data_IF_079842138948
#
_entry.id   IF_079842138948
#
_cell.length_a   1.000
_cell.length_b   1.000
_cell.length_c   1.000
_cell.angle_alpha   90.00
_cell.angle_beta   90.00
_cell.angle_gamma   90.00
#
_symmetry.space_group_name_H-M   'P 1'
#
loop_
_entity.id
_entity.type
_entity.pdbx_description
1 polymer ?
#
# COMPACT_ATOMS: atom_id res chain seq x y z
N UNK A 1 50.16 14.36 100.94
CA UNK A 1 49.82 12.81 100.74
C UNK A 1 50.77 12.55 99.66
N UNK A 2 51.68 11.73 99.61
CA UNK A 2 52.61 11.71 98.52
C UNK A 2 52.27 10.95 97.59
N UNK A 3 52.50 11.39 96.49
CA UNK A 3 52.68 10.86 94.99
C UNK A 3 53.14 9.26 95.08
N UNK A 4 52.11 8.33 95.35
CA UNK A 4 52.87 6.76 95.46
C UNK A 4 53.52 6.89 94.61
N UNK A 5 54.63 5.80 94.15
CA UNK A 5 54.34 5.16 92.39
C UNK A 5 53.76 4.47 92.15
N UNK A 6 52.74 3.53 92.78
CA UNK A 6 51.51 3.32 92.17
C UNK A 6 50.66 4.42 90.79
N UNK A 7 50.58 5.73 91.35
CA UNK A 7 49.48 6.67 91.05
C UNK A 7 50.45 6.89 89.81
N UNK A 8 51.71 7.30 89.69
CA UNK A 8 52.63 7.16 88.18
C UNK A 8 52.44 6.21 87.48
N UNK A 9 52.85 4.95 88.10
CA UNK A 9 52.77 3.85 87.12
C UNK A 9 51.09 3.83 86.20
N UNK A 10 49.77 3.65 87.14
CA UNK A 10 48.41 4.09 86.56
C UNK A 10 48.60 4.25 85.79
N UNK A 11 49.15 6.50 86.11
CA UNK A 11 49.11 7.35 84.97
C UNK A 11 49.81 6.64 83.41
N UNK A 12 50.65 5.93 83.66
CA UNK A 12 51.29 5.20 82.44
C UNK A 12 50.70 4.40 81.51
N UNK A 13 50.13 3.53 82.87
CA UNK A 13 49.17 1.89 82.11
C UNK A 13 48.17 2.90 81.14
N UNK A 14 47.61 4.15 81.89
CA UNK A 14 46.36 4.71 81.45
C UNK A 14 46.87 5.26 80.09
N UNK A 15 47.60 5.94 79.95
CA UNK A 15 48.12 6.42 78.80
C UNK A 15 48.41 5.85 77.35
N UNK A 16 48.78 4.39 77.85
CA UNK A 16 49.40 3.50 77.18
C UNK A 16 47.87 2.97 76.50
N UNK A 17 47.33 2.81 76.85
CA UNK A 17 45.51 2.01 76.93
C UNK A 17 44.65 3.39 75.74
N UNK A 18 44.75 4.59 76.47
CA UNK A 18 44.23 5.57 75.18
C UNK A 18 45.02 5.29 73.98
N UNK A 19 46.17 5.31 74.09
CA UNK A 19 47.16 5.05 72.54
C UNK A 19 46.99 4.11 71.70
N UNK A 20 46.39 3.01 72.35
CA UNK A 20 45.76 2.00 71.97
C UNK A 20 44.68 1.59 71.21
N UNK A 21 43.93 2.27 71.98
CA UNK A 21 42.30 2.75 72.07
C UNK A 21 42.16 3.70 70.59
N UNK A 22 43.56 4.95 70.47
CA UNK A 22 43.23 5.77 69.51
C UNK A 22 43.92 5.04 67.86
N UNK A 23 44.63 4.34 68.18
CA UNK A 23 45.40 3.71 67.40
C UNK A 23 44.86 3.08 66.92
N UNK A 24 44.29 2.05 67.39
CA UNK A 24 43.70 0.67 66.71
C UNK A 24 42.38 0.53 66.80
N UNK A 25 41.16 1.00 67.73
CA UNK A 25 39.83 0.81 68.32
C UNK A 25 39.08 1.85 66.95
N UNK A 26 39.66 3.09 67.59
CA UNK A 26 39.01 4.22 66.98
C UNK A 26 39.07 4.14 64.99
N UNK A 27 40.17 3.82 64.61
CA UNK A 27 40.18 3.68 62.82
C UNK A 27 38.83 2.37 62.61
N UNK A 28 39.17 1.01 63.26
CA UNK A 28 37.91 0.33 62.68
C UNK A 28 36.56 0.79 62.75
N UNK A 29 35.98 1.58 64.12
CA UNK A 29 34.90 1.93 63.94
C UNK A 29 34.33 3.02 62.99
N UNK A 30 35.75 4.46 62.95
CA UNK A 30 35.22 5.09 61.45
C UNK A 30 35.36 4.40 60.25
N UNK A 31 36.40 3.57 60.05
CA UNK A 31 35.99 2.55 58.77
C UNK A 31 34.79 1.68 58.56
N UNK A 32 34.04 1.38 59.33
CA UNK A 32 32.71 0.35 59.59
C UNK A 32 31.74 1.89 59.37
N UNK A 33 31.85 2.75 59.72
CA UNK A 33 31.09 3.88 59.90
C UNK A 33 31.19 4.55 58.24
N UNK A 34 32.37 4.94 57.49
CA UNK A 34 32.56 5.13 56.43
C UNK A 34 32.46 4.24 55.16
N UNK A 35 32.49 2.97 55.77
CA UNK A 35 31.87 2.08 54.74
C UNK A 35 30.31 1.77 54.42
N UNK A 36 29.67 2.41 55.23
CA UNK A 36 27.97 2.15 55.40
C UNK A 36 27.88 3.42 54.92
N UNK A 37 28.17 4.58 55.07
CA UNK A 37 27.48 6.16 54.45
C UNK A 37 28.23 5.83 52.95
N UNK A 38 28.93 5.27 52.36
CA UNK A 38 29.61 4.80 51.02
C UNK A 38 28.62 4.37 50.51
N UNK A 39 28.57 3.37 50.71
CA UNK A 39 27.33 1.91 50.78
C UNK A 39 25.63 3.01 50.16
N UNK A 40 25.49 3.51 51.09
CA UNK A 40 24.21 4.62 51.08
C UNK A 40 24.35 5.82 50.28
N UNK A 41 25.32 5.99 50.28
CA UNK A 41 25.32 7.33 48.87
C UNK A 41 25.80 6.72 47.95
N UNK A 42 26.27 5.65 46.96
CA UNK A 42 26.38 5.03 46.00
C UNK A 42 25.02 4.49 45.67
N UNK A 43 24.53 3.39 46.86
CA UNK A 43 22.66 3.15 46.05
C UNK A 43 22.02 4.50 46.63
N UNK A 44 21.64 5.22 46.79
CA UNK A 44 20.93 6.46 46.65
C UNK A 44 21.78 6.97 44.86
N UNK A 45 22.87 7.25 44.72
CA UNK A 45 23.38 8.05 43.62
C UNK A 45 22.72 6.75 42.40
N UNK A 46 22.79 5.56 42.43
CA UNK A 46 22.38 4.53 41.43
C UNK A 46 20.92 4.39 41.04
N UNK A 47 20.24 4.78 42.31
CA UNK A 47 18.48 4.47 42.47
C UNK A 47 18.04 6.29 41.40
N UNK A 48 19.41 7.22 41.96
CA UNK A 48 18.63 8.46 40.93
C UNK A 48 18.89 8.66 39.57
N UNK A 49 20.18 7.70 39.25
CA UNK A 49 20.47 7.42 37.92
C UNK A 49 19.64 6.30 37.29
N UNK A 50 19.29 5.50 37.86
CA UNK A 50 18.36 4.72 37.54
C UNK A 50 16.92 5.28 37.24
N UNK A 51 16.39 6.01 37.90
CA UNK A 51 14.85 6.75 37.71
C UNK A 51 15.08 7.45 36.43
N UNK A 52 16.36 8.39 36.29
CA UNK A 52 16.80 9.36 35.61
C UNK A 52 16.65 8.34 33.92
N UNK A 53 17.63 7.56 34.02
CA UNK A 53 17.74 6.68 32.53
C UNK A 53 16.43 5.74 32.46
N UNK A 54 15.74 5.59 33.16
CA UNK A 54 14.20 4.99 33.34
C UNK A 54 13.26 6.24 32.52
N UNK A 55 13.02 7.14 33.16
CA UNK A 55 12.61 8.60 32.38
C UNK A 55 12.69 8.93 31.12
N UNK A 56 14.24 8.45 30.84
CA UNK A 56 15.06 8.91 29.21
C UNK A 56 14.24 7.43 28.76
N UNK A 57 14.64 7.00 28.93
CA UNK A 57 14.42 5.54 28.09
C UNK A 57 12.79 5.29 27.60
N UNK A 58 11.99 5.89 28.82
CA UNK A 58 10.53 5.92 28.68
C UNK A 58 10.01 6.93 27.52
N UNK A 59 10.94 8.04 27.72
CA UNK A 59 10.36 9.75 26.29
C UNK A 59 11.10 8.66 25.34
N UNK A 60 11.97 7.96 25.07
CA UNK A 60 12.84 7.80 23.60
C UNK A 60 11.70 5.86 23.78
N UNK A 61 10.92 5.80 24.26
CA UNK A 61 10.17 4.75 23.44
C UNK A 61 8.99 5.40 23.46
N UNK A 62 8.59 6.41 23.62
CA UNK A 62 6.96 7.25 23.45
C UNK A 62 7.54 7.57 22.13
N UNK A 63 8.24 8.31 21.91
CA UNK A 63 8.65 8.76 20.76
C UNK A 63 8.98 8.24 19.55
N UNK A 64 9.81 6.98 19.61
CA UNK A 64 9.28 6.21 18.53
C UNK A 64 8.54 5.47 18.23
N UNK A 65 7.46 5.54 19.15
CA UNK A 65 5.92 5.39 18.95
C UNK A 65 5.22 5.86 18.32
N UNK A 66 5.41 7.20 18.93
CA UNK A 66 4.53 8.81 17.84
C UNK A 66 5.19 8.67 16.41
N UNK A 67 6.26 8.29 16.14
CA UNK A 67 7.18 8.28 15.43
C UNK A 67 6.79 6.87 14.55
N UNK A 68 6.66 6.26 14.63
CA UNK A 68 6.47 4.84 14.42
C UNK A 68 4.96 5.06 13.49
N UNK A 69 3.69 5.34 14.48
CA UNK A 69 2.62 6.05 13.96
C UNK A 69 2.62 6.84 12.28
N UNK A 70 2.92 7.94 12.93
CA UNK A 70 3.36 8.84 11.89
C UNK A 70 3.61 8.12 10.87
N UNK A 71 4.78 7.61 10.47
CA UNK A 71 5.34 7.04 9.59
C UNK A 71 4.32 5.95 8.74
N UNK A 72 3.42 5.48 10.33
CA UNK A 72 2.35 4.40 9.12
C UNK A 72 1.68 5.27 8.77
N UNK A 73 0.70 6.06 8.98
CA UNK A 73 -0.10 7.22 8.76
C UNK A 73 -0.25 7.30 7.13
N UNK A 74 1.14 8.13 7.13
CA UNK A 74 2.21 8.23 6.08
C UNK A 74 1.95 6.91 4.70
N UNK A 75 2.22 6.02 5.31
CA UNK A 75 2.21 4.92 3.90
C UNK A 75 0.64 5.00 3.89
N UNK A 76 0.10 4.96 4.85
CA UNK A 76 -1.52 4.20 4.58
C UNK A 76 -2.02 5.40 3.68
N UNK A 77 -1.51 6.49 3.63
CA UNK A 77 -1.92 7.82 2.86
C UNK A 77 -1.27 7.64 1.30
N UNK A 78 -0.50 7.34 1.38
CA UNK A 78 0.37 7.16 -0.05
C UNK A 78 0.18 5.92 -0.85
N UNK A 79 -0.28 4.85 0.13
CA UNK A 79 -0.74 3.38 -0.15
C UNK A 79 -2.37 3.74 -1.05
N UNK A 80 -2.81 4.53 -0.61
CA UNK A 80 -4.19 5.13 -0.69
C UNK A 80 -4.61 6.00 -1.88
N UNK A 81 -3.44 7.00 -1.69
CA UNK A 81 -3.02 7.75 -3.38
C UNK A 81 -2.91 6.84 -4.50
N UNK A 82 -1.66 6.08 -4.87
CA UNK A 82 -1.22 5.24 -5.11
C UNK A 82 -2.49 4.18 -5.74
N UNK A 83 -3.36 3.74 -4.95
CA UNK A 83 -4.19 2.64 -5.75
C UNK A 83 -5.13 3.73 -6.02
N UNK A 84 -5.92 4.86 -5.35
CA UNK A 84 -6.98 5.64 -6.37
C UNK A 84 -6.15 6.20 -7.58
N UNK A 85 -4.89 6.35 -7.84
CA UNK A 85 -3.90 6.82 -9.20
C UNK A 85 -4.31 5.31 -10.39
N UNK A 86 -3.64 4.47 -9.80
CA UNK A 86 -4.17 3.01 -10.09
C UNK A 86 -5.46 2.68 -10.98
N UNK A 87 -6.46 3.04 -9.87
CA UNK A 87 -7.93 2.59 -10.42
C UNK A 87 -8.09 3.69 -11.55
N UNK A 88 -8.18 5.09 -11.48
CA UNK A 88 -8.04 6.12 -12.45
C UNK A 88 -7.32 5.74 -13.81
N UNK A 89 -5.94 5.30 -13.49
CA UNK A 89 -5.50 4.70 -15.19
C UNK A 89 -5.99 3.64 -15.99
N UNK A 90 -6.37 2.44 -15.11
CA UNK A 90 -7.20 1.85 -15.28
C UNK A 90 -8.49 2.07 -15.64
N UNK A 91 -9.40 2.77 -15.13
CA UNK A 91 -10.50 3.47 -16.00
C UNK A 91 -10.10 3.99 -17.65
N UNK A 92 -9.47 5.02 -16.99
CA UNK A 92 -9.14 5.58 -18.57
C UNK A 92 -8.81 4.77 -19.56
N UNK A 93 -7.81 3.53 -19.16
CA UNK A 93 -7.57 2.70 -20.33
C UNK A 93 -8.49 1.45 -20.74
N UNK A 94 -9.29 1.62 -19.92
CA UNK A 94 -10.57 0.48 -19.93
C UNK A 94 -11.52 1.33 -20.86
N UNK A 95 -11.54 2.64 -20.75
CA UNK A 95 -12.31 3.89 -21.78
C UNK A 95 -11.64 3.54 -23.11
N UNK A 96 -10.48 3.84 -22.95
CA UNK A 96 -9.87 3.88 -24.42
C UNK A 96 -9.70 2.77 -24.85
N UNK A 97 -9.67 1.65 -24.73
CA UNK A 97 -10.02 0.40 -25.27
C UNK A 97 -11.50 -0.02 -25.44
N UNK A 98 -12.22 0.57 -25.13
CA UNK A 98 -14.16 0.37 -25.04
C UNK A 98 -14.12 0.86 -26.42
N UNK A 99 -13.97 2.62 -26.18
CA UNK A 99 -13.95 3.22 -28.02
C UNK A 99 -13.46 2.82 -29.06
N UNK A 100 -12.05 2.08 -28.69
CA UNK A 100 -11.50 1.17 -30.01
C UNK A 100 -11.81 0.36 -30.56
N UNK A 101 -12.59 -0.47 -29.14
CA UNK A 101 -13.36 -1.98 -30.00
C UNK A 101 -14.65 -1.52 -30.50
N UNK A 102 -15.12 -0.18 -30.04
CA UNK A 102 -16.72 0.14 -30.17
C UNK A 102 -16.01 0.78 -32.14
N UNK A 103 -15.23 1.66 -31.88
CA UNK A 103 -14.77 2.47 -34.02
C UNK A 103 -14.52 0.63 -34.39
N UNK A 104 -14.36 -0.24 -33.87
CA UNK A 104 -13.73 -1.44 -34.81
C UNK A 104 -14.95 -2.06 -35.03
N UNK A 105 -16.26 -2.32 -34.34
CA UNK A 105 -17.17 -3.04 -34.13
C UNK A 105 -18.17 -2.20 -35.22
N UNK A 106 -18.22 -0.58 -35.13
CA UNK A 106 -18.66 0.42 -36.54
C UNK A 106 -18.00 -0.35 -37.83
N UNK A 107 -16.91 -0.28 -37.67
CA UNK A 107 -16.42 -0.34 -39.62
C UNK A 107 -16.61 -1.79 -39.52
N UNK A 108 -16.41 -3.22 -38.55
CA UNK A 108 -16.85 -3.98 -39.49
C UNK A 108 -19.02 -4.36 -39.59
N UNK A 109 -19.66 -3.65 -38.87
CA UNK A 109 -20.92 -3.41 -39.63
C UNK A 109 -21.14 -2.56 -40.82
N UNK A 110 -20.35 -1.32 -40.94
CA UNK A 110 -20.17 -1.10 -41.89
C UNK A 110 -19.90 -2.07 -43.42
N UNK A 111 -18.74 -2.79 -42.64
CA UNK A 111 -18.38 -3.54 -43.86
C UNK A 111 -19.69 -4.75 -44.35
N UNK A 112 -20.07 -5.31 -43.38
CA UNK A 112 -20.82 -6.82 -43.63
C UNK A 112 -22.79 -5.72 -44.45
N UNK A 113 -22.99 -4.43 -44.24
CA UNK A 113 -23.74 -3.74 -44.62
C UNK A 113 -23.76 -3.17 -46.16
N UNK A 114 -22.46 -3.00 -46.11
CA UNK A 114 -22.30 -3.16 -47.84
C UNK A 114 -22.36 -4.20 -48.26
N UNK A 115 -21.18 -5.47 -47.97
CA UNK A 115 -21.80 -7.04 -48.60
C UNK A 115 -22.73 -7.09 -48.51
N UNK A 116 -23.86 -7.19 -47.53
CA UNK A 116 -25.68 -7.56 -47.56
C UNK A 116 -26.12 -6.52 -48.72
N UNK A 117 -25.64 -5.57 -48.93
CA UNK A 117 -26.22 -4.68 -50.04
C UNK A 117 -25.91 -5.00 -51.61
N UNK A 118 -24.62 -5.07 -51.57
CA UNK A 118 -23.80 -6.32 -53.21
C UNK A 118 -24.69 -7.69 -53.06
N UNK A 119 -24.95 -8.39 -52.26
CA UNK A 119 -25.29 -9.15 -52.21
C UNK A 119 -27.24 -9.20 -52.56
N UNK A 120 -27.88 -7.96 -52.25
CA UNK A 120 -29.10 -7.61 -52.36
C UNK A 120 -29.12 -7.18 -54.09
N UNK A 121 -28.50 -6.70 -54.01
CA UNK A 121 -27.99 -6.01 -55.76
C UNK A 121 -27.71 -7.47 -56.69
N UNK A 122 -27.27 -8.48 -56.17
CA UNK A 122 -27.30 -9.65 -57.16
C UNK A 122 -28.54 -10.13 -57.48
N UNK A 123 -29.33 -10.50 -56.06
CA UNK A 123 -30.61 -10.76 -56.04
C UNK A 123 -31.79 -10.23 -57.16
N UNK A 124 -31.75 -8.53 -56.86
CA UNK A 124 -32.55 -7.85 -57.59
C UNK A 124 -32.21 -7.92 -59.21
N UNK A 125 -31.04 -7.99 -59.48
CA UNK A 125 -31.19 -8.68 -60.89
C UNK A 125 -31.14 -9.51 -61.18
N UNK A 126 -30.90 -10.64 -60.46
CA UNK A 126 -32.01 -12.05 -61.15
C UNK A 126 -33.20 -11.91 -60.98
N UNK A 127 -33.89 -11.28 -60.43
CA UNK A 127 -35.37 -10.50 -59.83
C UNK A 127 -35.76 -9.99 -60.59
N UNK A 128 -35.04 -9.03 -61.33
CA UNK A 128 -35.88 -8.37 -62.55
C UNK A 128 -35.57 -8.90 -63.87
N UNK A 129 -34.65 -9.63 -64.08
CA UNK A 129 -34.08 -10.73 -65.42
C UNK A 129 -35.12 -11.84 -65.55
N UNK A 130 -35.76 -12.75 -64.18
CA UNK A 130 -37.06 -12.94 -64.02
C UNK A 130 -38.35 -12.77 -64.33
N UNK A 131 -38.77 -11.31 -64.04
CA UNK A 131 -39.94 -10.31 -64.08
C UNK A 131 -39.48 -9.81 -65.79
N UNK A 132 -38.59 -9.81 -66.26
CA UNK A 132 -38.44 -9.15 -67.70
C UNK A 132 -39.00 -10.13 -68.85
N UNK A 133 -38.38 -11.38 -68.35
CA UNK A 133 -38.82 -12.55 -68.71
C UNK A 133 -40.30 -13.00 -68.69
N UNK A 134 -40.47 -13.39 -67.70
CA UNK A 134 -42.43 -12.99 -67.44
C UNK A 134 -43.24 -11.77 -68.15
N UNK A 135 -42.92 -10.56 -68.03
CA UNK A 135 -43.49 -9.82 -69.28
C UNK A 135 -43.22 -9.56 -70.45
N UNK A 136 -42.12 -10.63 -71.06
CA UNK A 136 -41.68 -10.80 -72.66
C UNK A 136 -42.74 -12.05 -72.73
N UNK A 137 -43.16 -13.16 -72.27
CA UNK A 137 -43.82 -14.33 -72.28
C UNK A 137 -45.37 -13.64 -72.04
N UNK A 138 -45.90 -12.74 -71.31
CA UNK A 138 -47.21 -12.31 -71.59
C UNK A 138 -47.56 -10.76 -72.81
N UNK A 139 -46.42 -10.71 -73.07
CA UNK A 139 -46.44 -9.87 -74.67
C UNK A 139 -46.35 -11.16 -75.68
N UNK A 140 -45.53 -11.65 -75.75
CA UNK A 140 -45.66 -12.70 -76.68
C UNK A 140 -47.02 -14.03 -76.40
N UNK A 141 -48.04 -13.03 -76.52
CA UNK A 141 -49.26 -13.86 -76.41
C UNK A 141 -49.78 -14.79 -77.98
N UNK A 142 -49.81 -16.26 -77.61
CA UNK A 142 -49.65 -17.04 -79.38
C UNK A 142 -51.02 -16.33 -79.80
N UNK A 143 -52.28 -15.57 -79.27
CA UNK A 143 -53.23 -14.82 -79.96
C UNK A 143 -52.84 -13.95 -81.27
N UNK A 144 -51.68 -13.32 -80.57
CA UNK A 144 -51.13 -11.89 -81.26
C UNK A 144 -50.32 -12.19 -82.66
N UNK A 145 -49.03 -13.90 -82.52
CA UNK A 145 -48.64 -14.15 -83.34
C UNK A 145 -49.59 -15.52 -84.23
N UNK A 146 -50.85 -15.61 -83.98
CA UNK A 146 -51.28 -16.09 -85.05
C UNK A 146 -51.49 -15.09 -85.85
N UNK A 147 -52.27 -14.02 -85.40
CA UNK A 147 -53.05 -13.08 -86.45
C UNK A 147 -51.87 -12.77 -87.61
N UNK A 148 -50.21 -12.38 -86.53
CA UNK A 148 -50.00 -12.23 -87.49
C UNK A 148 -49.24 -12.93 -88.51
N UNK A 149 -48.93 -14.65 -88.22
CA UNK A 149 -48.84 -15.58 -88.91
C UNK A 149 -49.46 -15.68 -89.84
N UNK A 150 -51.14 -15.52 -89.63
CA UNK A 150 -51.98 -15.79 -91.06
C UNK A 150 -51.96 -14.41 -91.53
N UNK A 151 -51.75 -13.01 -90.81
CA UNK A 151 -51.56 -12.00 -92.29
C UNK A 151 -50.46 -12.24 -93.09
N UNK A 152 -49.30 -13.01 -92.83
CA UNK A 152 -48.11 -13.12 -93.42
C UNK A 152 -48.11 -14.25 -94.82
N UNK A 153 -48.75 -15.67 -94.13
CA UNK A 153 -49.19 -16.22 -95.45
C UNK A 153 -50.40 -16.23 -95.81
N UNK A 154 -51.54 -15.12 -96.08
CA UNK A 154 -52.42 -14.81 -96.47
C UNK A 154 -51.50 -13.36 -97.76
N UNK A 155 -50.25 -13.27 -97.55
CA UNK A 155 -49.68 -12.62 -98.53
C UNK A 155 -48.61 -13.28 -99.33
N UNK A 156 -48.37 -14.72 -99.24
CA UNK A 156 -47.81 -15.72 -100.61
C UNK A 156 -48.71 -16.24 -101.43
#
# INVERSE_FOLDING_TARGET
MNITVTLIVQMLVFAIVIWVVMKFIWPIILGAMNEREKKIAAGLAAADQGQKDLSEAKSRADDVIKEARTRALAIESQARTQANQIVEEARKAASLEGEKALASAKSQIELESNRARDNLRGQVVSLAVAGARRVLEKEIDAKTHGELLDQIAAKL
#
